data_IF_553723002464
#
_entry.id   IF_553723002464
#
_cell.length_a   1.000
_cell.length_b   1.000
_cell.length_c   1.000
_cell.angle_alpha   90.00
_cell.angle_beta   90.00
_cell.angle_gamma   90.00
#
_symmetry.space_group_name_H-M   'P 1'
#
loop_
_entity.id
_entity.type
_entity.pdbx_description
1 polymer ?
#
# COMPACT_ATOMS: atom_id res chain seq x y z
N UNK A 1 6.13 3.11 9.30
CA UNK A 1 4.84 3.79 8.17
C UNK A 1 4.03 4.59 9.16
N UNK A 2 3.08 5.78 8.28
CA UNK A 2 2.13 6.40 8.92
C UNK A 2 1.65 7.18 8.00
N UNK A 3 0.60 7.89 8.25
CA UNK A 3 -0.14 8.78 7.45
C UNK A 3 0.09 9.51 6.28
N UNK A 4 2.03 10.18 6.84
CA UNK A 4 2.37 10.59 5.61
C UNK A 4 3.03 10.00 4.93
N UNK A 5 3.36 8.50 4.57
CA UNK A 5 3.78 7.83 4.10
C UNK A 5 3.12 7.77 2.88
N UNK A 6 4.46 7.68 1.57
CA UNK A 6 3.67 7.77 0.31
C UNK A 6 3.32 6.54 -0.12
N UNK A 7 2.50 6.23 -0.87
CA UNK A 7 2.55 5.04 -1.37
C UNK A 7 2.56 4.50 -2.91
N UNK A 8 3.05 3.76 -3.54
CA UNK A 8 3.32 3.65 -4.85
C UNK A 8 2.71 2.15 -5.43
N UNK A 9 1.55 2.04 -5.79
CA UNK A 9 1.25 1.06 -6.17
C UNK A 9 1.10 0.66 -7.97
N UNK A 10 2.27 -0.54 -8.07
CA UNK A 10 2.37 -1.05 -9.19
C UNK A 10 1.82 -2.40 -9.42
N UNK A 11 1.44 -2.45 -10.92
CA UNK A 11 0.65 -3.67 -11.44
C UNK A 11 1.35 -4.27 -12.43
N UNK A 12 1.29 -6.05 -12.46
CA UNK A 12 2.17 -6.43 -13.15
C UNK A 12 1.16 -6.38 -14.89
N UNK A 13 0.30 -5.64 -15.13
CA UNK A 13 -0.20 -5.02 -16.11
C UNK A 13 0.41 -3.53 -16.78
N UNK A 14 1.50 -3.15 -16.44
CA UNK A 14 2.67 -1.88 -15.93
C UNK A 14 1.54 -0.62 -15.78
N UNK A 15 0.48 -1.13 -14.52
CA UNK A 15 -0.02 0.12 -14.24
C UNK A 15 0.95 0.61 -13.42
N UNK A 16 0.78 2.00 -13.20
CA UNK A 16 1.45 2.59 -11.65
C UNK A 16 0.77 3.77 -11.43
N UNK A 17 0.34 3.51 -9.90
CA UNK A 17 -0.30 4.69 -9.43
C UNK A 17 0.74 5.30 -7.90
N UNK A 18 0.65 6.30 -7.90
CA UNK A 18 0.84 7.27 -6.38
C UNK A 18 -0.50 7.61 -5.99
N UNK A 19 -0.54 6.83 -4.39
CA UNK A 19 -1.56 7.38 -3.81
C UNK A 19 -0.98 7.64 -1.66
N UNK A 20 -1.72 8.03 -1.67
CA UNK A 20 -1.46 8.37 0.10
C UNK A 20 -2.06 7.35 0.84
N UNK A 21 -1.79 7.19 2.33
CA UNK A 21 -2.46 5.74 3.07
C UNK A 21 -3.34 6.04 3.58
N UNK A 22 -4.44 7.42 3.21
CA UNK A 22 -5.88 7.50 3.10
C UNK A 22 -6.21 7.33 2.08
N UNK A 23 -5.84 7.24 0.88
CA UNK A 23 -6.53 6.58 -0.29
C UNK A 23 -6.44 5.24 -0.20
N UNK A 24 -5.74 4.68 0.66
CA UNK A 24 -6.05 2.69 1.27
C UNK A 24 -6.66 2.85 2.11
N UNK A 25 -7.68 3.85 2.66
CA UNK A 25 -8.07 3.61 4.35
C UNK A 25 -7.24 3.39 5.11
N UNK A 26 -5.89 3.68 5.42
CA UNK A 26 -5.52 3.73 6.57
C UNK A 26 -5.92 4.83 7.49
N UNK A 27 -5.44 4.13 8.53
CA UNK A 27 -6.60 5.24 9.84
C UNK A 27 -4.93 4.72 11.08
N UNK A 28 -4.46 5.56 11.92
CA UNK A 28 -3.67 5.55 13.25
C UNK A 28 -4.36 4.13 13.84
N UNK A 29 -3.09 3.33 14.17
CA UNK A 29 -3.75 2.53 15.20
C UNK A 29 -4.06 1.09 14.58
N UNK A 30 -3.94 1.34 13.32
CA UNK A 30 -3.96 -0.08 12.38
C UNK A 30 -3.41 -0.85 12.57
N UNK A 31 -3.13 -2.13 12.65
CA UNK A 31 -2.23 -3.49 12.42
C UNK A 31 -1.84 -3.52 11.18
N UNK A 32 -0.72 -3.94 10.71
CA UNK A 32 -0.41 -4.52 9.38
C UNK A 32 -1.41 -5.68 8.69
N UNK A 33 -2.11 -6.22 9.81
CA UNK A 33 -2.71 -7.07 9.10
C UNK A 33 -4.24 -6.62 8.46
N UNK A 34 -4.55 -5.74 9.22
CA UNK A 34 -5.81 -4.81 8.77
C UNK A 34 -5.23 -3.66 8.06
N UNK A 35 -4.07 -3.05 7.87
CA UNK A 35 -3.45 -2.85 6.35
C UNK A 35 -3.45 -3.42 4.95
N UNK A 36 -2.95 -4.56 5.18
CA UNK A 36 -2.83 -5.64 3.98
C UNK A 36 -4.63 -6.08 3.72
N UNK A 37 -5.29 -6.25 4.53
CA UNK A 37 -6.66 -6.07 3.91
C UNK A 37 -7.32 -4.96 3.62
N UNK A 38 -7.11 -3.91 3.87
CA UNK A 38 -7.26 -2.74 2.87
C UNK A 38 -6.61 -2.49 1.81
N UNK A 39 -5.33 -3.10 1.25
CA UNK A 39 -4.66 -3.21 -0.17
C UNK A 39 -5.36 -4.42 -0.78
N UNK A 40 -5.49 -5.25 -0.36
CA UNK A 40 -6.32 -6.25 -0.62
C UNK A 40 -8.01 -5.88 -1.28
N UNK A 41 -8.35 -4.76 -1.08
CA UNK A 41 -9.54 -4.78 -0.95
C UNK A 41 -9.19 -3.64 -2.28
N UNK A 42 -8.67 -2.76 -2.21
CA UNK A 42 -8.06 -1.60 -3.04
C UNK A 42 -7.72 -2.68 -4.69
N UNK A 43 -7.06 -3.61 -4.43
CA UNK A 43 -6.32 -4.29 -5.55
C UNK A 43 -6.88 -4.98 -5.95
N UNK A 44 -7.89 -5.61 -5.06
CA UNK A 44 -9.29 -6.72 -5.68
C UNK A 44 -8.29 -8.38 -5.84
N UNK A 45 -7.22 -8.17 -5.09
CA UNK A 45 -6.76 -9.48 -5.00
C UNK A 45 -6.07 -9.76 -3.46
N UNK A 46 -5.71 -10.47 -3.45
CA UNK A 46 -4.66 -11.35 -1.96
C UNK A 46 -3.28 -11.39 -2.62
N UNK A 47 -3.34 -11.36 -3.60
CA UNK A 47 -1.72 -11.49 -4.65
C UNK A 47 -0.88 -10.31 -4.91
N UNK A 48 0.00 -9.65 -3.87
CA UNK A 48 0.45 -8.72 -3.02
C UNK A 48 1.56 -9.17 -2.87
N UNK A 49 2.86 -7.75 -3.29
CA UNK A 49 3.64 -7.85 -1.96
C UNK A 49 4.01 -6.34 -1.96
N UNK A 50 4.71 -6.07 -0.38
CA UNK A 50 4.57 -4.78 0.07
C UNK A 50 5.98 -5.10 0.48
N UNK A 51 6.74 -3.70 0.42
CA UNK A 51 7.96 -3.14 0.99
C UNK A 51 8.23 -1.96 1.12
N UNK A 52 7.96 -1.66 2.58
CA UNK A 52 8.83 -0.10 3.05
C UNK A 52 10.66 0.27 3.04
N UNK A 53 10.35 1.43 2.78
CA UNK A 53 11.55 1.96 2.99
C UNK A 53 11.52 3.17 3.33
N UNK A 54 12.18 3.26 4.54
CA UNK A 54 11.84 3.97 5.83
C UNK A 54 13.09 5.25 5.75
N UNK A 55 14.17 5.32 4.63
CA UNK A 55 14.57 6.07 4.49
C UNK A 55 14.05 7.46 3.99
N UNK A 56 13.16 7.18 2.86
CA UNK A 56 12.41 8.21 1.77
C UNK A 56 10.85 7.79 2.22
N UNK A 57 10.21 7.01 3.52
CA UNK A 57 8.74 7.23 3.89
C UNK A 57 8.24 6.16 2.98
N UNK A 58 8.52 5.46 2.23
CA UNK A 58 7.62 5.23 1.15
C UNK A 58 7.56 3.89 1.24
N UNK A 59 6.10 3.38 0.84
CA UNK A 59 6.17 1.93 0.56
C UNK A 59 5.42 1.37 -0.73
N UNK A 60 6.39 0.48 -1.36
CA UNK A 60 5.83 0.27 -2.36
C UNK A 60 4.86 -1.11 -2.51
N UNK A 61 4.07 -1.12 -3.31
CA UNK A 61 2.88 -2.30 -3.24
C UNK A 61 3.20 -2.76 -4.84
N UNK A 62 3.17 -4.16 -4.79
CA UNK A 62 3.40 -4.73 -6.09
C UNK A 62 2.12 -5.63 -6.36
N UNK A 63 1.11 -5.32 -7.03
CA UNK A 63 0.08 -6.71 -7.58
C UNK A 63 0.14 -7.29 -8.45
N UNK A 64 -0.80 -8.43 -8.91
CA UNK A 64 -0.64 -8.87 -10.09
C UNK A 64 -1.99 -8.59 -10.39
#
# INVERSE_FOLDING_TARGET
MNKDTKVELEFSTNRFWELSMSDLGYTEGMTEEEFNAKIADFCNSDDFETRYIPETNELKVYAE
#
